data_IF_715879299923
#
_entry.id   IF_715879299923
#
_cell.length_a   1.000
_cell.length_b   1.000
_cell.length_c   1.000
_cell.angle_alpha   90.00
_cell.angle_beta   90.00
_cell.angle_gamma   90.00
#
_symmetry.space_group_name_H-M   'P 1'
#
loop_
_entity.id
_entity.type
_entity.pdbx_description
1 polymer ?
#
# COMPACT_ATOMS: atom_id res chain seq x y z
N UNK A 1 14.93 -29.17 -9.30
CA UNK A 1 14.20 -28.18 -9.65
C UNK A 1 15.79 -28.03 -8.66
N UNK A 2 16.05 -26.30 -8.38
CA UNK A 2 16.76 -25.38 -7.79
C UNK A 2 16.42 -25.27 -6.48
N UNK A 3 16.74 -25.14 -5.30
CA UNK A 3 16.57 -24.66 -4.02
C UNK A 3 14.91 -23.57 -3.78
N UNK A 4 15.30 -22.54 -4.35
CA UNK A 4 14.35 -21.39 -4.24
C UNK A 4 12.95 -22.00 -5.22
N UNK A 5 13.45 -22.81 -6.10
CA UNK A 5 11.79 -23.34 -7.05
C UNK A 5 11.53 -24.07 -6.32
N UNK A 6 11.88 -25.29 -5.15
CA UNK A 6 11.41 -26.03 -4.30
C UNK A 6 11.08 -25.77 -2.90
N UNK A 7 11.20 -24.46 -2.36
CA UNK A 7 10.77 -23.62 -1.74
C UNK A 7 9.53 -23.15 -2.46
N UNK A 8 8.92 -22.58 -3.40
CA UNK A 8 7.73 -22.09 -4.34
C UNK A 8 7.09 -23.19 -4.48
N UNK A 9 7.07 -24.35 -4.35
CA UNK A 9 6.37 -24.93 -4.54
C UNK A 9 6.02 -26.16 -3.56
N UNK A 10 6.90 -26.37 -2.39
CA UNK A 10 5.97 -26.60 -0.97
C UNK A 10 5.28 -25.09 -0.40
N UNK A 11 5.36 -24.14 -0.79
CA UNK A 11 4.37 -22.77 -0.27
C UNK A 11 2.88 -23.07 -1.46
N UNK A 12 3.59 -23.52 -2.31
CA UNK A 12 2.04 -23.42 -3.37
C UNK A 12 1.09 -24.76 -2.88
N UNK A 13 1.96 -25.94 -2.25
CA UNK A 13 1.02 -26.15 -1.43
C UNK A 13 0.57 -26.28 0.01
N UNK A 14 1.36 -25.78 0.59
CA UNK A 14 0.78 -24.95 1.69
C UNK A 14 1.58 -25.70 2.54
N UNK A 15 2.63 -25.50 2.75
CA UNK A 15 3.96 -26.12 3.38
C UNK A 15 5.11 -25.26 3.21
N UNK A 16 5.96 -25.93 3.52
CA UNK A 16 7.17 -25.55 3.72
C UNK A 16 8.40 -26.35 3.52
N UNK A 17 9.89 -26.24 2.92
CA UNK A 17 10.50 -27.25 2.63
C UNK A 17 11.06 -27.45 4.42
N UNK A 18 10.98 -29.10 4.58
CA UNK A 18 11.01 -29.69 5.60
C UNK A 18 12.37 -29.02 6.32
N UNK A 19 12.51 -28.77 7.91
CA UNK A 19 12.85 -28.74 8.99
C UNK A 19 13.34 -30.40 9.38
N UNK A 20 14.16 -30.52 10.12
CA UNK A 20 14.68 -31.54 11.04
C UNK A 20 14.90 -31.07 12.42
N UNK A 21 13.96 -31.61 13.07
CA UNK A 21 13.83 -31.36 14.75
C UNK A 21 14.49 -31.92 15.45
N UNK A 22 14.48 -33.22 15.14
CA UNK A 22 15.03 -34.13 15.82
C UNK A 22 15.74 -35.41 14.80
N UNK A 23 16.16 -36.80 15.87
CA UNK A 23 16.86 -37.77 15.37
C UNK A 23 15.16 -38.72 14.94
N UNK A 24 14.30 -38.85 15.16
CA UNK A 24 13.53 -39.25 14.68
C UNK A 24 13.04 -38.90 13.33
N UNK A 25 12.73 -37.84 13.49
CA UNK A 25 12.25 -37.09 12.00
C UNK A 25 13.43 -37.21 10.65
N UNK A 26 14.59 -37.37 11.44
CA UNK A 26 15.98 -37.51 10.52
C UNK A 26 15.83 -39.16 9.94
N UNK A 27 15.77 -40.05 10.87
CA UNK A 27 15.41 -41.14 10.52
C UNK A 27 14.01 -41.02 9.77
N UNK A 28 12.77 -41.05 9.57
CA UNK A 28 11.62 -40.83 9.04
C UNK A 28 12.17 -40.53 7.77
N UNK A 29 12.74 -39.27 7.61
CA UNK A 29 13.03 -38.93 6.30
C UNK A 29 14.55 -39.67 5.47
N UNK A 30 15.38 -40.23 5.83
CA UNK A 30 15.79 -41.42 5.33
C UNK A 30 15.39 -42.39 4.92
N UNK A 31 14.72 -43.12 5.35
CA UNK A 31 13.68 -44.44 5.14
C UNK A 31 12.97 -44.54 3.97
N UNK A 32 12.49 -43.17 3.92
CA UNK A 32 11.77 -42.65 2.57
C UNK A 32 12.37 -42.25 1.60
N UNK A 33 13.60 -41.52 1.43
CA UNK A 33 14.74 -40.84 0.90
C UNK A 33 15.30 -41.62 -0.11
N UNK A 34 15.62 -43.07 0.64
CA UNK A 34 15.99 -44.56 0.10
C UNK A 34 15.44 -45.01 -0.96
N UNK A 35 14.06 -44.62 -0.92
CA UNK A 35 13.37 -45.18 -2.12
C UNK A 35 13.01 -44.51 -3.34
N UNK A 36 14.05 -43.30 -3.45
CA UNK A 36 14.18 -42.61 -4.21
C UNK A 36 15.72 -42.82 -4.96
N UNK A 37 16.90 -43.43 -4.24
CA UNK A 37 17.86 -42.92 -4.90
C UNK A 37 18.21 -43.56 -6.40
N UNK A 38 16.98 -43.86 -7.20
CA UNK A 38 17.25 -44.02 -8.36
C UNK A 38 16.81 -43.23 -9.36
N UNK A 39 16.06 -41.90 -8.53
CA UNK A 39 15.44 -41.02 -9.55
C UNK A 39 16.27 -39.88 -8.84
N UNK A 40 17.30 -39.68 -7.81
CA UNK A 40 17.36 -38.49 -7.29
C UNK A 40 18.72 -38.55 -6.38
N UNK A 41 19.74 -38.13 -6.39
CA UNK A 41 20.89 -38.17 -5.72
C UNK A 41 20.58 -37.47 -4.07
N UNK A 42 19.75 -36.38 -3.76
CA UNK A 42 18.89 -36.24 -2.59
C UNK A 42 17.98 -35.38 -3.28
N UNK A 43 17.86 -34.53 -1.57
CA UNK A 43 16.80 -33.41 -1.56
C UNK A 43 16.89 -32.27 -1.03
N UNK A 44 16.47 -31.01 -1.38
CA UNK A 44 16.16 -29.96 -0.87
C UNK A 44 15.12 -29.86 0.91
N UNK A 45 16.37 -29.45 1.53
CA UNK A 45 15.49 -29.09 2.86
C UNK A 45 15.35 -27.88 2.73
N UNK A 46 15.07 -27.38 4.44
CA UNK A 46 14.29 -26.19 4.59
C UNK A 46 15.63 -24.96 5.13
N UNK A 47 16.83 -25.42 5.43
CA UNK A 47 18.10 -24.71 5.55
C UNK A 47 18.40 -23.83 5.02
N UNK A 48 18.59 -22.61 5.05
CA UNK A 48 18.85 -21.58 4.37
C UNK A 48 20.34 -20.18 5.41
N UNK A 49 20.92 -19.70 4.58
CA UNK A 49 21.90 -18.96 4.66
C UNK A 49 21.56 -17.58 4.83
N UNK A 50 21.68 -16.77 5.38
CA UNK A 50 21.20 -15.40 5.80
C UNK A 50 21.86 -14.61 5.56
N UNK A 51 21.95 -13.55 5.46
CA UNK A 51 22.74 -12.43 5.20
C UNK A 51 23.82 -11.97 6.28
N UNK A 52 23.60 -12.31 7.42
CA UNK A 52 24.85 -12.51 8.69
C UNK A 52 25.47 -13.89 8.65
N UNK A 53 25.59 -14.19 7.60
CA UNK A 53 26.24 -15.44 7.71
C UNK A 53 25.07 -17.04 8.75
N UNK A 54 24.27 -16.91 9.19
CA UNK A 54 23.76 -17.96 9.97
C UNK A 54 22.60 -18.53 9.02
N UNK A 55 22.82 -20.02 9.51
CA UNK A 55 22.12 -21.31 8.97
C UNK A 55 20.63 -20.70 9.90
N UNK A 56 19.24 -21.37 9.07
CA UNK A 56 18.20 -21.07 9.53
C UNK A 56 16.99 -21.62 8.84
N UNK A 57 16.22 -22.30 9.52
CA UNK A 57 14.56 -22.94 8.81
C UNK A 57 14.03 -22.28 8.41
N UNK A 58 13.39 -22.38 7.39
CA UNK A 58 12.53 -21.47 6.66
C UNK A 58 10.91 -21.39 7.42
N UNK A 59 11.01 -22.29 7.99
CA UNK A 59 10.06 -22.94 8.92
C UNK A 59 9.92 -21.44 10.50
N UNK A 60 10.98 -21.02 10.86
CA UNK A 60 11.48 -20.31 11.91
C UNK A 60 11.96 -21.64 13.15
N UNK A 61 11.75 -22.97 13.23
CA UNK A 61 12.13 -23.74 13.75
C UNK A 61 13.69 -23.08 14.56
N UNK A 62 13.40 -23.85 15.78
CA UNK A 62 15.45 -23.70 16.43
C UNK A 62 16.20 -24.58 15.22
N UNK A 63 17.54 -24.70 15.03
CA UNK A 63 18.48 -24.89 14.25
C UNK A 63 19.45 -25.46 15.34
N UNK A 64 18.63 -26.64 16.38
CA UNK A 64 19.27 -27.54 18.04
C UNK A 64 19.67 -28.72 17.60
N UNK A 65 19.51 -28.80 16.06
CA UNK A 65 19.47 -30.59 15.74
C UNK A 65 20.18 -30.60 14.46
N UNK A 66 21.87 -31.18 14.21
CA UNK A 66 22.00 -31.28 12.89
C UNK A 66 22.65 -32.60 12.33
N UNK A 67 22.38 -33.00 10.83
CA UNK A 67 22.96 -34.44 10.32
C UNK A 67 23.96 -34.20 9.42
N UNK A 68 24.74 -33.28 9.26
CA UNK A 68 25.94 -33.25 8.64
C UNK A 68 26.49 -34.78 8.48
N UNK A 69 26.84 -34.64 7.28
CA UNK A 69 27.81 -35.52 6.79
C UNK A 69 29.42 -35.40 7.09
N UNK A 70 30.10 -35.91 6.79
CA UNK A 70 31.63 -36.12 6.89
C UNK A 70 32.26 -34.81 6.35
N UNK A 71 32.79 -33.69 7.44
CA UNK A 71 33.36 -32.91 6.55
C UNK A 71 32.68 -31.24 6.64
N UNK A 72 31.48 -31.68 6.56
CA UNK A 72 30.52 -30.82 6.42
C UNK A 72 29.82 -30.03 7.46
N UNK A 73 29.61 -28.84 7.38
CA UNK A 73 29.69 -27.53 6.41
C UNK A 73 31.00 -27.78 6.14
N UNK A 74 31.67 -27.61 4.81
CA UNK A 74 32.65 -26.25 4.51
C UNK A 74 32.33 -25.05 4.87
N UNK A 75 33.74 -24.38 5.27
CA UNK A 75 33.80 -22.93 5.57
C UNK A 75 33.78 -22.27 4.11
N UNK A 76 34.03 -22.44 3.04
CA UNK A 76 34.91 -21.61 2.08
C UNK A 76 33.71 -21.31 1.15
N UNK A 77 32.31 -21.54 1.42
CA UNK A 77 31.50 -21.29 0.47
C UNK A 77 30.39 -20.20 0.97
N UNK A 78 30.26 -19.05 1.28
CA UNK A 78 29.66 -18.22 0.92
C UNK A 78 28.34 -18.22 0.22
N UNK A 79 27.98 -18.74 -0.71
CA UNK A 79 26.22 -18.98 -1.53
C UNK A 79 25.76 -20.70 -1.86
N UNK A 80 25.82 -21.32 -0.49
CA UNK A 80 25.34 -22.47 -0.71
C UNK A 80 23.59 -22.72 0.18
N UNK A 81 22.62 -23.68 0.04
CA UNK A 81 21.86 -24.43 0.34
C UNK A 81 22.06 -25.97 0.90
N UNK A 82 20.52 -26.55 1.72
CA UNK A 82 21.68 -27.66 2.00
C UNK A 82 20.66 -28.47 1.73
N UNK A 83 21.01 -30.21 1.05
CA UNK A 83 20.76 -30.93 0.45
C UNK A 83 20.72 -32.23 1.57
N UNK A 84 19.58 -32.72 2.07
CA UNK A 84 19.64 -34.29 2.04
C UNK A 84 19.93 -35.34 1.00
N UNK A 85 21.47 -36.16 1.17
CA UNK A 85 21.70 -37.13 0.41
C UNK A 85 20.49 -38.33 0.86
N UNK A 86 20.20 -39.03 -0.50
CA UNK A 86 18.85 -40.20 -0.57
C UNK A 86 19.79 -41.44 -0.58
N UNK A 87 20.77 -41.34 -0.66
CA UNK A 87 21.75 -42.46 0.33
C UNK A 87 21.98 -42.74 1.29
N UNK A 88 22.37 -41.42 2.10
CA UNK A 88 23.01 -41.54 3.64
C UNK A 88 22.08 -40.76 4.39
N UNK A 89 20.90 -40.17 3.76
CA UNK A 89 20.38 -39.47 5.29
C UNK A 89 20.90 -38.24 5.46
N UNK A 90 22.69 -38.15 5.50
CA UNK A 90 23.17 -37.33 5.58
C UNK A 90 23.05 -35.59 4.74
N UNK A 91 23.30 -34.58 5.62
CA UNK A 91 23.34 -33.17 4.93
C UNK A 91 24.88 -32.96 4.56
N UNK A 92 24.58 -31.85 3.40
CA UNK A 92 25.45 -31.28 2.87
C UNK A 92 25.37 -29.99 2.14
N UNK A 93 26.34 -29.27 1.87
CA UNK A 93 25.78 -28.02 1.42
C UNK A 93 26.70 -28.09 0.00
N UNK A 94 25.40 -27.47 -0.72
CA UNK A 94 25.52 -27.45 -2.37
C UNK A 94 24.90 -25.87 -2.98
N UNK A 95 25.13 -26.06 -4.27
CA UNK A 95 24.97 -24.53 -5.13
C UNK A 95 23.06 -24.78 -5.15
N UNK A 96 22.78 -23.70 -4.15
CA UNK A 96 21.41 -23.61 -4.66
C UNK A 96 20.83 -23.77 -5.86
N UNK A 97 21.48 -23.65 -7.05
CA UNK A 97 21.33 -23.65 -8.66
C UNK A 97 21.15 -25.35 -8.91
N UNK A 98 21.36 -26.01 -8.10
CA UNK A 98 22.08 -27.76 -8.43
C UNK A 98 20.37 -27.91 -8.44
N UNK A 99 20.34 -29.29 -9.68
CA UNK A 99 19.02 -30.02 -9.90
C UNK A 99 19.38 -31.28 -8.27
N UNK A 100 18.21 -30.86 -7.59
CA UNK A 100 17.92 -32.05 -6.20
C UNK A 100 16.44 -32.06 -6.80
N UNK A 101 15.84 -33.54 -5.67
CA UNK A 101 14.56 -33.16 -5.01
C UNK A 101 14.54 -32.51 -4.37
N UNK A 102 13.10 -32.65 -3.69
CA UNK A 102 12.46 -31.64 -2.64
C UNK A 102 11.53 -32.50 -1.88
N UNK A 103 11.83 -32.03 -0.13
CA UNK A 103 10.71 -32.63 0.91
C UNK A 103 9.87 -31.28 1.47
N UNK A 104 8.70 -31.49 1.44
CA UNK A 104 7.91 -30.44 1.93
C UNK A 104 7.45 -30.79 3.04
N UNK A 105 7.30 -29.71 4.43
CA UNK A 105 6.92 -30.15 5.54
C UNK A 105 5.48 -29.60 6.24
N UNK A 106 4.67 -29.79 6.31
CA UNK A 106 3.16 -29.72 6.41
C UNK A 106 2.87 -29.35 8.10
N UNK A 107 1.90 -28.53 8.45
CA UNK A 107 1.34 -28.91 10.11
C UNK A 107 0.08 -29.66 9.72
N UNK A 108 0.34 -30.72 10.75
CA UNK A 108 -1.00 -31.32 10.88
C UNK A 108 -2.27 -30.62 11.56
N UNK A 109 -2.86 -30.42 10.98
CA UNK A 109 -4.65 -29.89 10.84
C UNK A 109 -5.31 -30.92 11.55
N UNK A 110 -5.85 -30.76 12.65
CA UNK A 110 -6.83 -31.62 13.51
C UNK A 110 -7.54 -31.28 12.69
N UNK A 111 -9.06 -31.68 12.34
CA UNK A 111 -10.22 -31.18 12.31
C UNK A 111 -10.56 -29.86 12.82
N UNK A 112 -10.51 -30.19 14.01
CA UNK A 112 -11.74 -29.35 14.54
C UNK A 112 -10.59 -27.29 14.82
N UNK A 113 -9.02 -27.83 14.60
CA UNK A 113 -8.22 -26.55 14.48
C UNK A 113 -8.73 -25.99 13.21
N UNK A 114 -8.98 -27.18 11.88
CA UNK A 114 -9.06 -26.38 10.53
C UNK A 114 -10.75 -25.91 10.75
N UNK A 115 -11.53 -27.05 11.37
CA UNK A 115 -12.90 -25.96 11.83
C UNK A 115 -12.90 -24.47 12.27
N UNK A 116 -12.02 -24.18 13.56
CA UNK A 116 -12.51 -23.35 14.13
C UNK A 116 -11.85 -22.04 12.86
N UNK A 117 -9.96 -22.95 12.54
CA UNK A 117 -9.62 -21.38 11.22
C UNK A 117 -10.24 -21.35 10.09
N UNK A 118 -11.23 -22.06 9.85
CA UNK A 118 -12.38 -21.86 8.63
C UNK A 118 -13.48 -20.76 9.26
N UNK A 119 -13.85 -20.62 10.55
CA UNK A 119 -14.64 -20.05 10.84
C UNK A 119 -14.28 -18.69 11.66
N UNK A 120 -12.86 -18.31 12.07
CA UNK A 120 -12.42 -17.15 11.90
C UNK A 120 -12.05 -16.19 10.66
N UNK A 121 -12.08 -16.99 9.44
CA UNK A 121 -11.49 -17.14 8.17
C UNK A 121 -12.75 -16.41 7.45
N UNK A 122 -13.69 -17.17 7.51
CA UNK A 122 -15.44 -16.51 7.21
C UNK A 122 -15.61 -15.33 8.23
N UNK A 123 -15.25 -15.05 9.21
CA UNK A 123 -15.95 -13.60 9.54
C UNK A 123 -14.96 -12.60 9.19
N UNK A 124 -13.85 -12.68 9.14
CA UNK A 124 -12.56 -11.77 8.24
C UNK A 124 -13.06 -11.42 6.97
N UNK A 125 -13.84 -11.93 6.63
CA UNK A 125 -14.39 -11.19 4.87
C UNK A 125 -15.58 -10.70 5.16
N UNK A 126 -16.58 -11.02 5.85
CA UNK A 126 -17.74 -9.67 6.71
C UNK A 126 -17.44 -8.30 7.10
N UNK A 127 -16.19 -8.37 7.46
CA UNK A 127 -15.88 -7.41 7.67
C UNK A 127 -15.49 -6.05 6.65
N UNK A 128 -14.90 -6.85 6.01
CA UNK A 128 -13.70 -6.16 4.75
C UNK A 128 -15.08 -5.48 4.02
N UNK A 129 -15.52 -6.15 3.40
CA UNK A 129 -16.74 -5.58 2.00
C UNK A 129 -17.43 -4.61 2.47
N UNK A 130 -18.28 -4.17 3.81
CA UNK A 130 -18.63 -3.17 4.28
C UNK A 130 -18.07 -1.87 3.97
N UNK A 131 -16.47 -1.91 5.07
CA UNK A 131 -16.39 -0.48 4.97
C UNK A 131 -15.33 -0.01 3.42
N UNK A 132 -15.34 -0.82 2.44
CA UNK A 132 -14.79 -0.61 1.58
C UNK A 132 -15.88 0.17 0.44
N UNK A 133 -16.84 -0.50 0.39
CA UNK A 133 -18.64 0.11 -0.10
C UNK A 133 -18.48 1.73 0.70
N UNK A 134 -18.37 1.83 2.17
CA UNK A 134 -18.81 2.96 2.42
C UNK A 134 -17.48 4.31 2.28
N UNK A 135 -16.68 3.72 2.25
CA UNK A 135 -15.31 4.54 2.06
C UNK A 135 -15.48 5.31 0.66
N UNK A 136 -15.97 4.63 -0.17
CA UNK A 136 -16.44 4.71 -2.02
C UNK A 136 -18.00 5.84 -1.58
N UNK A 137 -18.84 5.47 -1.20
CA UNK A 137 -19.82 6.65 -0.79
C UNK A 137 -19.71 7.91 -0.37
N UNK A 138 -18.98 7.71 0.96
CA UNK A 138 -18.69 9.22 1.65
C UNK A 138 -17.72 9.79 0.31
N UNK A 139 -16.55 9.70 -0.51
CA UNK A 139 -15.48 10.31 -0.90
C UNK A 139 -16.34 10.60 -1.93
N UNK A 140 -17.17 10.03 -2.89
CA UNK A 140 -18.01 10.81 -3.73
C UNK A 140 -19.37 11.83 -3.35
N UNK A 141 -19.61 11.99 -1.60
CA UNK A 141 -20.25 12.89 -1.39
C UNK A 141 -19.74 14.18 -0.60
N UNK A 142 -18.61 13.79 -0.53
CA UNK A 142 -17.51 15.30 -0.35
C UNK A 142 -17.50 15.77 -1.42
N UNK A 143 -17.18 15.12 -2.65
CA UNK A 143 -16.75 15.57 -3.66
C UNK A 143 -17.60 16.24 -4.33
N UNK A 144 -18.89 15.60 -4.20
CA UNK A 144 -20.08 16.87 -4.60
C UNK A 144 -20.15 18.05 -4.03
N UNK A 145 -20.58 18.07 -2.34
CA UNK A 145 -20.47 19.16 -1.68
C UNK A 145 -19.06 19.82 -2.31
N UNK A 146 -18.11 19.35 -2.44
CA UNK A 146 -16.69 20.47 -2.62
C UNK A 146 -17.25 21.18 -4.30
N UNK A 147 -17.36 20.78 -4.78
CA UNK A 147 -17.57 21.31 -6.24
C UNK A 147 -19.16 22.08 -6.17
N UNK A 148 -20.13 21.71 -5.45
CA UNK A 148 -21.13 22.74 -5.11
C UNK A 148 -21.07 24.27 -4.49
N UNK A 149 -19.95 23.34 -3.59
CA UNK A 149 -19.70 25.18 -2.94
C UNK A 149 -19.21 25.92 -3.26
N UNK A 150 -17.82 25.07 -4.38
CA UNK A 150 -16.63 25.55 -5.27
C UNK A 150 -17.78 26.77 -6.48
N UNK A 151 -18.92 26.05 -7.35
CA UNK A 151 -20.00 26.37 -7.95
C UNK A 151 -21.00 27.72 -7.55
N UNK A 152 -21.13 27.52 -5.81
CA UNK A 152 -21.92 28.62 -5.35
C UNK A 152 -20.86 29.97 -5.15
N UNK A 153 -19.36 29.63 -4.95
CA UNK A 153 -18.74 30.47 -4.63
C UNK A 153 -18.59 31.39 -5.38
N UNK A 154 -18.27 30.84 -6.65
CA UNK A 154 -18.02 31.26 -8.07
C UNK A 154 -19.04 32.32 -8.48
N UNK A 155 -20.43 31.70 -8.16
CA UNK A 155 -21.63 32.27 -8.78
C UNK A 155 -21.71 33.51 -7.19
N UNK A 156 -21.56 33.23 -6.50
CA UNK A 156 -21.76 34.46 -5.46
C UNK A 156 -20.45 35.41 -5.96
N UNK A 157 -19.33 35.11 -5.98
CA UNK A 157 -18.55 36.13 -6.59
C UNK A 157 -18.65 36.54 -8.03
N UNK A 158 -19.44 36.03 -8.92
CA UNK A 158 -19.94 36.97 -10.28
C UNK A 158 -21.15 37.73 -9.99
N UNK A 159 -21.92 37.54 -9.48
CA UNK A 159 -22.67 38.41 -8.81
C UNK A 159 -22.82 39.54 -8.16
N UNK A 160 -21.53 39.49 -7.32
CA UNK A 160 -20.89 40.73 -6.56
C UNK A 160 -20.08 41.65 -7.24
N UNK A 161 -19.00 41.09 -8.59
CA UNK A 161 -19.08 41.71 -9.43
C UNK A 161 -19.55 42.36 -10.56
N UNK A 162 -20.95 41.85 -10.66
CA UNK A 162 -21.69 42.67 -11.40
C UNK A 162 -22.69 43.80 -10.62
N UNK A 163 -22.82 43.13 -9.18
CA UNK A 163 -23.48 44.69 -8.51
C UNK A 163 -22.21 45.57 -8.22
N UNK A 164 -21.45 45.18 -8.53
CA UNK A 164 -20.21 46.38 -7.71
C UNK A 164 -19.71 47.42 -9.06
N UNK A 165 -20.17 46.54 -10.62
CA UNK A 165 -20.12 47.49 -11.61
C UNK A 165 -21.06 48.14 -11.91
N UNK A 166 -22.73 47.72 -11.51
CA UNK A 166 -23.56 48.79 -12.09
C UNK A 166 -23.78 49.30 -11.01
N UNK A 167 -23.12 49.57 -9.65
CA UNK A 167 -22.57 50.44 -8.90
C UNK A 167 -21.95 51.89 -8.99
N UNK A 168 -20.92 51.13 -9.59
CA UNK A 168 -19.66 52.22 -10.37
C UNK A 168 -20.34 52.77 -11.81
N UNK A 169 -21.51 52.33 -12.32
CA UNK A 169 -22.22 52.77 -13.56
C UNK A 169 -23.03 53.99 -13.03
N UNK A 170 -23.89 53.39 -12.09
CA UNK A 170 -24.71 54.49 -11.07
C UNK A 170 -23.90 55.79 -10.88
N UNK A 171 -22.75 55.40 -10.15
CA UNK A 171 -21.92 57.05 -9.63
C UNK A 171 -21.45 57.64 -10.46
N UNK A 172 -20.90 57.19 -11.68
CA UNK A 172 -20.50 58.12 -12.66
C UNK A 172 -21.76 58.82 -13.35
N UNK A 173 -22.77 58.03 -13.51
CA UNK A 173 -24.05 58.94 -13.85
C UNK A 173 -24.40 59.99 -13.15
N UNK A 174 -24.57 59.89 -11.72
CA UNK A 174 -24.75 60.86 -10.80
C UNK A 174 -24.02 62.35 -10.87
N UNK A 175 -22.73 61.82 -11.49
CA UNK A 175 -21.87 62.29 -10.75
C UNK A 175 -21.96 63.92 -12.23
N UNK A 176 -21.96 63.00 -13.42
CA UNK A 176 -22.60 63.54 -14.77
C UNK A 176 -23.85 64.49 -14.75
N UNK A 177 -24.47 63.70 -13.84
CA UNK A 177 -25.67 64.93 -14.04
C UNK A 177 -25.80 65.51 -12.83
N UNK A 178 -24.37 65.75 -11.45
CA UNK A 178 -24.29 66.47 -10.93
C UNK A 178 -23.47 68.02 -11.61
N UNK A 179 -23.05 67.57 -12.35
CA UNK A 179 -22.09 68.36 -13.02
C UNK A 179 -22.93 69.66 -14.61
N UNK A 180 -24.03 68.81 -15.01
CA UNK A 180 -24.95 69.34 -15.43
C UNK A 180 -26.00 70.06 -14.70
N UNK A 181 -26.65 69.77 -13.41
CA UNK A 181 -27.43 70.77 -12.99
C UNK A 181 -26.40 71.64 -12.51
N UNK A 182 -24.81 72.02 -11.74
CA UNK A 182 -24.12 73.08 -11.38
C UNK A 182 -24.12 73.48 -12.48
N UNK A 183 -24.29 73.58 -13.61
CA UNK A 183 -24.04 74.21 -14.82
C UNK A 183 -24.86 75.24 -15.09
N UNK A 184 -26.80 75.01 -14.74
CA UNK A 184 -27.49 75.45 -14.99
C UNK A 184 -28.04 76.35 -13.84
N UNK A 185 -27.32 76.81 -12.85
CA UNK A 185 -27.77 77.93 -12.02
C UNK A 185 -26.26 79.21 -12.62
N UNK A 186 -25.93 79.30 -13.20
CA UNK A 186 -24.98 80.47 -14.08
C UNK A 186 -25.81 81.37 -15.37
N UNK A 187 -27.05 80.70 -15.73
CA UNK A 187 -27.08 81.51 -16.81
C UNK A 187 -28.87 81.49 -16.63
N UNK A 188 -29.35 82.28 -15.95
CA UNK A 188 -30.69 83.06 -16.23
C UNK A 188 -31.12 84.30 -14.94
N UNK A 189 -29.57 85.08 -14.80
CA UNK A 189 -30.47 86.35 -14.24
C UNK A 189 -29.86 87.51 -14.69
N UNK A 190 -30.14 88.17 -16.22
CA UNK A 190 -30.11 89.42 -16.54
C UNK A 190 -30.64 89.49 -17.41
N UNK A 191 -31.76 90.70 -15.70
CA UNK A 191 -32.50 91.91 -15.86
C UNK A 191 -32.87 92.54 -14.60
N UNK A 192 -32.29 93.78 -14.12
CA UNK A 192 -33.04 95.07 -14.65
C UNK A 192 -32.10 96.02 -13.47
N UNK A 193 -31.17 97.15 -14.18
CA UNK A 193 -31.70 98.38 -14.35
C UNK A 193 -31.19 98.74 -13.17
N UNK A 194 -30.17 99.68 -12.82
CA UNK A 194 -30.36 100.26 -11.70
C UNK A 194 -31.09 101.94 -11.76
N UNK A 195 -31.00 102.19 -10.75
CA UNK A 195 -30.48 103.91 -9.86
C UNK A 195 -29.85 104.04 -8.95
N UNK A 196 -28.90 104.95 -8.59
CA UNK A 196 -27.52 105.70 -8.29
C UNK A 196 -28.11 106.25 -6.87
N UNK A 197 -26.79 106.35 -6.00
CA UNK A 197 -26.32 107.29 -5.06
C UNK A 197 -27.01 107.84 -4.01
N UNK A 198 -26.61 107.42 -3.25
CA UNK A 198 -26.09 108.69 -1.78
C UNK A 198 -25.22 107.78 -0.83
N UNK A 199 -24.09 108.08 -0.39
CA UNK A 199 -23.53 109.10 0.51
C UNK A 199 -23.46 109.06 1.85
N UNK A 200 -22.11 108.69 2.34
CA UNK A 200 -21.63 108.96 3.70
C UNK A 200 -22.65 108.74 5.20
N UNK A 201 -22.48 108.32 6.24
CA UNK A 201 -20.92 108.77 6.86
C UNK A 201 -20.17 107.16 7.54
#
# INVERSE_FOLDING_TARGET
>A
MSWAQSVTQCVQSGGMLTSVEDLAESNFLVEHADLYTTKTSGFWIGIYRNVNGQLLWQDNSALDFVNWGEGQPSEDQLDYCVGLSAFSGYWSILPCSSPKGFICKKPKIHPLLFALYLFTDAKKDKAQGHMNMWILLTLVLIILLGMGFMIYFLFKIKTQRETEREMRQCSTLLEYSRVLTGKNDENDATNNKGKNEHSVV
#
